data_IF_589412868777
#
_entry.id   IF_589412868777
#
_cell.length_a   1.000
_cell.length_b   1.000
_cell.length_c   1.000
_cell.angle_alpha   90.00
_cell.angle_beta   90.00
_cell.angle_gamma   90.00
#
_symmetry.space_group_name_H-M   'P 1'
#
loop_
_entity.id
_entity.type
_entity.pdbx_description
1 polymer ?
#
# COMPACT_ATOMS: atom_id res chain seq x y z
N UNK A 1 -2.03 -16.05 21.45
CA UNK A 1 -2.78 -15.39 21.28
C UNK A 1 -3.74 -15.45 22.45
N UNK A 2 -4.27 -16.21 23.35
CA UNK A 2 -5.46 -15.94 23.93
C UNK A 2 -5.17 -15.71 25.11
N UNK A 3 -4.16 -15.18 25.83
CA UNK A 3 -3.90 -14.20 26.85
C UNK A 3 -4.16 -12.51 26.25
N UNK A 4 -3.45 -12.46 25.06
CA UNK A 4 -3.80 -11.17 24.21
C UNK A 4 -5.22 -10.46 24.48
N UNK A 5 -5.89 -11.79 23.83
CA UNK A 5 -7.26 -11.63 24.22
C UNK A 5 -8.17 -11.18 25.39
N UNK A 6 -7.80 -11.91 26.30
CA UNK A 6 -8.28 -11.56 27.51
C UNK A 6 -7.79 -10.11 28.16
N UNK A 7 -6.78 -9.55 28.02
CA UNK A 7 -5.70 -8.71 28.35
C UNK A 7 -6.56 -7.73 28.03
N UNK A 8 -7.05 -7.63 26.64
CA UNK A 8 -7.62 -6.68 25.93
C UNK A 8 -9.13 -6.48 26.18
N UNK A 9 -9.74 -7.35 26.33
CA UNK A 9 -10.84 -7.68 26.55
C UNK A 9 -12.04 -6.62 26.75
N UNK A 10 -13.52 -6.35 26.09
CA UNK A 10 -13.54 -4.95 26.01
C UNK A 10 -13.43 -3.93 25.43
N UNK A 11 -11.94 -3.92 25.09
CA UNK A 11 -11.17 -2.27 24.56
C UNK A 11 -11.69 -2.38 23.41
N UNK A 12 -11.43 -0.81 23.13
CA UNK A 12 -11.95 -0.63 21.61
C UNK A 12 -11.32 0.43 21.51
N UNK A 13 -11.29 1.06 19.78
CA UNK A 13 -10.76 2.08 19.77
C UNK A 13 -11.53 3.25 19.31
N UNK A 14 -11.77 4.37 19.94
CA UNK A 14 -13.06 5.53 19.96
C UNK A 14 -11.96 6.48 19.47
N UNK A 15 -12.84 7.63 18.25
CA UNK A 15 -12.45 8.83 18.06
C UNK A 15 -13.55 9.90 18.39
N UNK A 16 -13.37 10.76 18.96
CA UNK A 16 -14.78 11.67 18.86
C UNK A 16 -16.02 11.18 19.52
N UNK A 17 -15.61 10.54 20.13
CA UNK A 17 -16.92 9.26 20.89
C UNK A 17 -17.81 8.02 20.11
N UNK A 18 -17.12 8.12 19.06
CA UNK A 18 -17.37 6.83 18.46
C UNK A 18 -16.58 5.70 18.05
N UNK A 19 -17.07 4.76 17.60
CA UNK A 19 -15.86 3.75 16.97
C UNK A 19 -15.49 3.81 16.32
N UNK A 20 -13.94 3.53 16.07
CA UNK A 20 -12.68 3.82 14.82
C UNK A 20 -13.00 2.62 13.84
N UNK A 21 -13.34 2.96 12.72
CA UNK A 21 -13.09 1.76 11.38
C UNK A 21 -11.36 1.69 11.80
N UNK A 22 -10.71 0.05 12.19
CA UNK A 22 -9.48 0.14 12.71
C UNK A 22 -8.60 -0.83 11.66
N UNK A 23 -8.78 -0.36 10.49
CA UNK A 23 -8.31 -0.21 9.05
C UNK A 23 -6.71 -1.25 9.46
N UNK A 24 -6.47 -2.35 8.95
CA UNK A 24 -5.31 -2.35 8.75
C UNK A 24 -4.55 -3.06 7.28
N UNK A 25 -2.83 -3.11 7.14
CA UNK A 25 -2.60 -3.80 6.07
C UNK A 25 -1.20 -4.44 6.21
N UNK A 26 -0.22 -5.30 5.57
CA UNK A 26 0.78 -5.72 6.07
C UNK A 26 1.93 -4.61 5.96
N UNK A 27 2.01 -4.16 5.17
CA UNK A 27 3.46 -2.61 4.87
C UNK A 27 2.63 -1.39 4.20
N UNK A 28 2.63 -0.58 4.90
CA UNK A 28 2.39 0.71 4.60
C UNK A 28 3.74 1.08 3.56
N UNK A 29 4.60 0.84 3.61
CA UNK A 29 5.77 1.21 2.36
C UNK A 29 6.29 2.61 2.82
N UNK A 30 6.38 3.01 4.18
CA UNK A 30 6.76 4.19 5.29
C UNK A 30 5.76 5.01 5.51
N UNK A 31 4.93 5.30 4.95
CA UNK A 31 4.03 6.34 5.19
C UNK A 31 2.59 5.70 4.68
N UNK A 32 1.60 5.97 5.76
CA UNK A 32 0.23 5.51 5.89
C UNK A 32 -0.51 6.42 5.21
N UNK A 33 -1.42 5.70 4.42
CA UNK A 33 -2.57 6.53 3.63
C UNK A 33 -3.74 6.97 4.07
N UNK A 34 -4.41 7.56 3.72
CA UNK A 34 -5.93 8.52 3.82
C UNK A 34 -6.81 7.30 3.80
N UNK A 35 -7.75 7.47 4.33
CA UNK A 35 -8.97 6.06 4.36
C UNK A 35 -9.82 6.60 2.72
N UNK A 36 -10.12 7.99 2.35
CA UNK A 36 -10.50 8.14 1.24
C UNK A 36 -9.71 7.90 0.05
N UNK A 37 -8.82 7.75 0.22
CA UNK A 37 -7.96 7.78 -1.56
C UNK A 37 -8.11 6.25 -1.33
N UNK A 38 -8.05 5.40 -0.76
CA UNK A 38 -8.97 4.26 -0.67
C UNK A 38 -10.09 3.49 -1.06
N UNK A 39 -11.27 4.06 -0.34
CA UNK A 39 -12.80 3.66 -0.60
C UNK A 39 -13.41 5.00 -1.26
N UNK A 40 -14.25 5.27 -0.01
CA UNK A 40 -15.40 6.43 -0.11
C UNK A 40 -14.46 7.57 0.45
N UNK A 41 -14.87 8.66 -0.31
CA UNK A 41 -14.74 10.23 -0.42
C UNK A 41 -15.02 10.68 1.05
N UNK A 42 -14.46 9.83 2.58
CA UNK A 42 -15.33 10.37 3.71
C UNK A 42 -14.00 10.70 4.42
N UNK A 43 -13.62 11.86 4.51
CA UNK A 43 -12.23 11.95 5.75
C UNK A 43 -12.71 11.82 7.42
N UNK A 44 -11.75 10.16 7.71
CA UNK A 44 -11.53 10.28 9.20
C UNK A 44 -10.04 10.56 9.76
N UNK A 45 -10.03 11.45 10.96
CA UNK A 45 -9.42 12.33 11.45
C UNK A 45 -8.29 11.69 12.09
N UNK A 46 -8.94 10.02 12.36
CA UNK A 46 -7.78 9.13 13.36
C UNK A 46 -7.01 8.11 11.80
N UNK A 47 -7.36 8.22 10.79
CA UNK A 47 -6.61 7.52 9.60
C UNK A 47 -5.80 8.94 8.75
N UNK A 48 -5.02 9.57 9.13
CA UNK A 48 -4.36 10.65 8.56
C UNK A 48 -2.87 9.79 8.06
N UNK A 49 -2.23 10.11 7.01
CA UNK A 49 -1.30 10.30 6.60
C UNK A 49 -0.33 10.55 7.38
N UNK A 50 0.83 9.55 7.73
CA UNK A 50 1.72 9.44 8.38
C UNK A 50 2.92 8.98 8.36
N UNK A 51 4.38 9.49 8.64
CA UNK A 51 5.72 8.71 8.58
C UNK A 51 5.15 7.40 9.70
N UNK A 52 6.12 5.94 8.78
CA UNK A 52 6.15 5.17 9.77
C UNK A 52 7.47 4.79 10.35
N UNK A 53 7.70 5.55 11.39
CA UNK A 53 8.71 5.81 12.33
C UNK A 53 9.26 6.35 13.57
N UNK A 54 10.36 5.87 14.22
CA UNK A 54 10.45 6.32 15.56
C UNK A 54 9.96 8.10 15.76
N UNK A 55 10.51 9.03 14.75
CA UNK A 55 10.05 10.02 14.71
C UNK A 55 8.89 10.90 13.62
N UNK A 56 8.18 11.70 14.42
CA UNK A 56 7.32 12.92 13.49
C UNK A 56 8.52 13.51 12.11
N UNK A 57 9.18 12.46 11.73
CA UNK A 57 9.55 13.50 10.76
C UNK A 57 8.89 13.57 9.46
N UNK A 58 8.97 15.01 8.49
CA UNK A 58 8.29 15.24 7.99
C UNK A 58 8.44 14.57 6.33
N UNK A 59 7.76 14.09 5.29
CA UNK A 59 8.09 13.28 4.40
C UNK A 59 7.64 14.30 3.11
N UNK A 60 8.11 14.13 2.11
CA UNK A 60 7.59 14.78 0.83
C UNK A 60 6.25 14.47 0.60
N UNK A 61 5.88 15.51 -0.41
CA UNK A 61 4.51 15.64 -0.99
C UNK A 61 4.34 14.14 -1.56
N UNK A 62 4.07 13.05 -1.35
CA UNK A 62 3.72 11.86 -2.24
C UNK A 62 2.78 12.10 -3.17
N UNK A 63 1.76 12.97 -3.49
CA UNK A 63 0.92 13.15 -3.90
C UNK A 63 1.62 13.80 -5.46
N UNK A 64 2.85 14.14 -5.10
CA UNK A 64 3.20 14.61 -6.60
C UNK A 64 4.37 13.34 -7.21
N UNK A 65 4.70 13.40 -8.67
CA UNK A 65 4.87 12.43 -9.25
C UNK A 65 5.83 11.80 -9.09
N UNK A 66 7.09 13.15 -8.91
CA UNK A 66 8.55 13.31 -8.76
C UNK A 66 8.86 12.69 -7.71
N UNK A 67 8.05 13.07 -6.18
CA UNK A 67 8.50 13.03 -5.14
C UNK A 67 8.04 11.81 -4.71
N UNK A 68 7.43 10.83 -5.18
CA UNK A 68 6.36 9.97 -5.27
C UNK A 68 7.51 8.23 -5.67
N UNK A 69 7.78 9.11 -6.97
CA UNK A 69 8.56 7.85 -7.69
C UNK A 69 10.38 7.87 -6.98
N UNK A 70 10.68 8.85 -6.59
CA UNK A 70 12.22 9.08 -5.36
C UNK A 70 12.22 8.33 -4.61
N UNK A 71 10.67 8.54 -3.41
CA UNK A 71 10.33 7.51 -2.32
C UNK A 71 10.54 6.35 -2.49
N UNK A 72 9.58 5.70 -3.80
CA UNK A 72 9.13 4.49 -4.26
C UNK A 72 10.26 3.73 -4.65
N UNK A 73 11.66 4.35 -5.17
CA UNK A 73 12.74 4.03 -5.28
C UNK A 73 13.86 4.14 -4.65
N UNK A 74 13.57 4.86 -3.41
CA UNK A 74 14.45 4.84 -2.32
C UNK A 74 14.08 3.54 -1.03
N UNK A 75 14.91 3.63 -0.39
CA UNK A 75 14.91 2.79 0.58
C UNK A 75 14.49 3.30 2.27
N UNK A 76 13.86 4.77 2.29
CA UNK A 76 13.74 5.17 3.67
C UNK A 76 13.74 4.36 4.59
N UNK A 77 13.98 5.05 5.87
CA UNK A 77 14.14 3.96 7.10
C UNK A 77 12.32 4.53 7.57
N UNK A 78 12.08 2.95 8.15
CA UNK A 78 10.68 3.27 8.80
C UNK A 78 10.17 1.45 9.19
N UNK A 79 9.41 1.72 10.69
CA UNK A 79 9.30 0.35 10.86
C UNK A 79 9.38 -0.85 10.27
N UNK A 80 8.06 -0.52 9.26
CA UNK A 80 7.88 -1.68 8.46
C UNK A 80 9.12 -1.91 7.43
N UNK A 81 10.45 -1.13 7.20
CA UNK A 81 11.32 -1.54 6.42
C UNK A 81 12.41 -2.59 7.13
N UNK A 82 11.84 -3.58 7.29
CA UNK A 82 12.37 -4.83 7.89
C UNK A 82 12.24 -6.38 6.78
N UNK A 83 13.70 -6.83 7.32
CA UNK A 83 13.98 -8.18 6.39
C UNK A 83 13.95 -9.36 7.92
N UNK A 84 13.95 -8.96 9.07
CA UNK A 84 13.91 -9.70 9.58
C UNK A 84 12.73 -11.02 9.72
N UNK A 85 13.51 -12.76 9.66
CA UNK A 85 12.66 -13.27 9.56
C UNK A 85 11.69 -13.79 10.86
N UNK A 86 12.62 -12.94 12.05
CA UNK A 86 11.86 -13.74 13.85
C UNK A 86 10.63 -12.99 13.73
N UNK A 87 10.77 -11.48 13.41
CA UNK A 87 9.69 -10.88 12.95
C UNK A 87 8.54 -10.73 12.01
N UNK A 88 9.07 -10.84 10.89
CA UNK A 88 8.09 -11.64 9.77
C UNK A 88 7.61 -12.64 10.64
N UNK A 89 7.86 -13.66 10.77
CA UNK A 89 6.86 -14.84 10.95
C UNK A 89 6.02 -14.87 11.91
N UNK A 90 5.78 -13.44 12.97
CA UNK A 90 5.30 -13.49 13.84
C UNK A 90 4.02 -13.29 13.70
N UNK A 91 3.77 -12.19 12.17
CA UNK A 91 2.90 -11.45 11.92
C UNK A 91 2.45 -11.63 10.23
N UNK A 92 3.20 -12.73 9.48
CA UNK A 92 2.96 -13.40 8.60
C UNK A 92 2.28 -14.60 7.95
N UNK A 93 1.31 -15.09 7.70
CA UNK A 93 1.16 -16.29 7.85
C UNK A 93 2.35 -17.09 6.64
N UNK A 94 1.99 -18.95 6.48
CA UNK A 94 3.44 -19.44 6.23
C UNK A 94 3.69 -19.77 4.48
N UNK A 95 2.59 -19.03 3.97
CA UNK A 95 2.28 -18.90 2.44
C UNK A 95 2.75 -17.34 2.08
N UNK A 96 2.92 -16.50 3.43
CA UNK A 96 3.44 -15.63 3.28
C UNK A 96 5.33 -15.13 3.50
N UNK A 97 5.79 -16.08 4.02
CA UNK A 97 7.30 -16.36 3.93
C UNK A 97 7.95 -16.56 2.99
N UNK A 98 7.77 -16.82 1.51
CA UNK A 98 8.04 -16.96 0.93
C UNK A 98 8.75 -15.27 0.29
N UNK A 99 8.54 -14.82 0.55
CA UNK A 99 9.13 -13.63 -0.32
C UNK A 99 8.86 -12.49 0.82
N UNK A 100 10.10 -11.16 1.31
CA UNK A 100 10.94 -10.56 1.98
C UNK A 100 10.56 -9.44 1.48
N UNK A 101 9.63 -9.17 0.58
CA UNK A 101 10.25 -7.86 -0.37
C UNK A 101 8.63 -7.26 0.00
N UNK A 102 8.22 -7.13 1.33
CA UNK A 102 6.95 -6.76 1.46
C UNK A 102 7.19 -5.07 1.79
N UNK A 103 8.43 -4.08 1.99
CA UNK A 103 8.61 -2.63 1.95
C UNK A 103 9.19 -2.14 0.58
N UNK A 104 9.53 -2.89 -0.51
CA UNK A 104 9.87 -2.56 -1.45
C UNK A 104 9.78 -3.83 -2.40
N UNK A 105 9.04 -4.03 -3.87
CA UNK A 105 8.89 -5.06 -4.34
C UNK A 105 8.76 -4.47 -6.08
N UNK A 106 9.39 -5.46 -6.69
CA UNK A 106 9.39 -5.28 -8.11
C UNK A 106 8.41 -6.60 -9.09
N UNK A 107 7.45 -5.76 -10.22
CA UNK A 107 7.13 -7.31 -11.25
C UNK A 107 7.15 -6.88 -12.18
N UNK A 108 7.64 -7.98 -13.18
CA UNK A 108 7.75 -7.57 -14.44
C UNK A 108 7.13 -8.21 -15.64
N UNK A 109 6.49 -7.52 -16.18
CA UNK A 109 5.44 -8.34 -17.42
C UNK A 109 6.13 -8.01 -18.94
N UNK A 110 6.31 -8.97 -19.78
CA UNK A 110 6.19 -8.80 -21.39
C UNK A 110 4.91 -8.16 -21.81
N UNK A 111 4.75 -7.37 -23.06
CA UNK A 111 3.87 -7.05 -23.92
C UNK A 111 2.67 -7.72 -23.50
N UNK A 112 2.69 -9.01 -23.89
CA UNK A 112 1.73 -9.53 -24.05
C UNK A 112 0.99 -10.19 -22.87
N UNK A 113 1.71 -10.40 -21.93
CA UNK A 113 1.45 -11.06 -20.52
C UNK A 113 0.93 -9.77 -19.82
N UNK A 114 1.56 -8.48 -19.98
CA UNK A 114 0.21 -7.67 -19.23
C UNK A 114 -0.65 -7.15 -20.29
N UNK A 115 -1.16 -7.62 -21.57
CA UNK A 115 -1.85 -7.06 -22.44
C UNK A 115 -3.57 -8.03 -22.09
N UNK A 116 -2.59 -9.18 -22.05
CA UNK A 116 -3.45 -10.41 -21.93
C UNK A 116 -4.40 -10.11 -20.21
N UNK A 117 -3.66 -9.68 -19.19
CA UNK A 117 -3.73 -10.30 -18.16
C UNK A 117 -4.83 -8.35 -17.59
N UNK A 118 -4.58 -7.75 -17.92
CA UNK A 118 -5.46 -5.98 -18.23
C UNK A 118 -6.66 -6.59 -19.12
N UNK A 119 -6.55 -7.65 -20.03
CA UNK A 119 -8.34 -7.75 -20.97
C UNK A 119 -8.58 -8.60 -19.80
N UNK A 120 -7.98 -9.56 -19.37
CA UNK A 120 -9.06 -10.93 -18.04
C UNK A 120 -8.90 -9.69 -16.89
N UNK A 121 -8.87 -9.17 -16.39
CA UNK A 121 -9.09 -8.54 -15.35
C UNK A 121 -10.19 -7.60 -15.39
N UNK A 122 -9.84 -7.09 -16.17
CA UNK A 122 -11.14 -5.88 -16.40
C UNK A 122 -12.27 -5.71 -17.47
N UNK A 123 -12.13 -7.00 -18.28
CA UNK A 123 -12.77 -7.37 -19.64
C UNK A 123 -12.95 -6.23 -20.37
N UNK A 124 -12.08 -5.56 -20.40
CA UNK A 124 -11.51 -4.56 -21.78
C UNK A 124 -10.26 -4.90 -22.60
N UNK A 125 -10.93 -5.02 -24.02
CA UNK A 125 -9.75 -5.18 -24.61
C UNK A 125 -9.28 -4.05 -25.01
N UNK A 126 -7.98 -3.71 -24.35
CA UNK A 126 -7.00 -2.53 -24.52
C UNK A 126 -6.18 -2.41 -26.05
N UNK A 127 -5.91 -3.52 -26.77
CA UNK A 127 -4.92 -4.40 -27.63
C UNK A 127 -3.59 -3.82 -26.92
N UNK A 128 -2.52 -3.66 -27.25
CA UNK A 128 -0.86 -3.35 -27.04
C UNK A 128 -1.29 -2.46 -25.95
N UNK A 129 -0.20 -2.54 -25.20
CA UNK A 129 -0.41 -1.32 -23.68
C UNK A 129 0.62 -0.76 -24.46
N UNK A 130 0.75 1.02 -24.39
CA UNK A 130 1.60 1.45 -25.00
C UNK A 130 2.40 2.34 -23.66
N UNK A 131 1.74 2.53 -22.51
CA UNK A 131 1.91 3.15 -21.36
C UNK A 131 0.69 2.84 -20.41
N UNK A 132 0.89 3.06 -18.88
CA UNK A 132 0.75 3.16 -17.76
C UNK A 132 0.85 4.41 -16.94
N UNK A 133 -0.08 5.02 -16.93
CA UNK A 133 0.20 6.42 -16.53
C UNK A 133 -0.72 7.01 -15.33
N UNK A 134 0.20 7.55 -14.23
CA UNK A 134 -0.38 8.04 -13.08
C UNK A 134 -1.28 9.21 -13.29
N UNK A 135 -2.05 9.27 -12.71
CA UNK A 135 -3.17 10.65 -12.86
C UNK A 135 -3.50 10.87 -11.90
N UNK A 136 -3.41 10.29 -10.57
CA UNK A 136 -3.88 10.70 -9.21
C UNK A 136 -3.26 9.82 -8.20
N UNK A 137 -2.26 10.57 -7.21
CA UNK A 137 -1.73 9.77 -6.23
C UNK A 137 -2.35 10.32 -4.49
N UNK A 138 -2.80 8.85 -3.62
CA UNK A 138 -2.92 9.67 -2.00
C UNK A 138 -1.49 10.55 -1.50
N UNK A 139 -1.28 10.08 -0.59
CA UNK A 139 -0.44 11.11 0.50
C UNK A 139 0.55 10.31 1.21
N UNK A 140 0.20 8.64 0.92
CA UNK A 140 1.72 7.77 0.68
C UNK A 140 2.05 7.11 -0.64
N UNK A 141 1.79 8.21 -1.66
CA UNK A 141 1.95 7.91 -2.77
C UNK A 141 1.61 6.56 -4.03
N UNK A 142 0.44 6.57 -3.16
CA UNK A 142 -0.38 5.15 -3.76
C UNK A 142 -1.64 5.82 -4.82
N UNK A 143 -1.55 5.09 -6.10
CA UNK A 143 -2.20 5.61 -7.26
C UNK A 143 -3.71 5.22 -6.44
N UNK A 144 -4.49 5.85 -6.92
CA UNK A 144 -6.33 6.07 -6.71
C UNK A 144 -6.77 6.35 -7.96
N UNK A 145 -6.42 6.61 -9.39
CA UNK A 145 -6.36 6.72 -10.57
C UNK A 145 -5.07 6.25 -11.21
N UNK A 146 -5.40 5.58 -12.19
CA UNK A 146 -4.37 5.03 -13.28
C UNK A 146 -5.03 5.13 -14.77
N UNK A 147 -4.49 5.95 -15.87
CA UNK A 147 -4.27 5.74 -16.83
C UNK A 147 -4.19 4.84 -17.80
N UNK A 148 -4.59 3.57 -18.48
CA UNK A 148 -4.07 2.92 -19.16
C UNK A 148 -4.62 3.17 -20.70
N UNK A 149 -3.11 2.98 -21.73
CA UNK A 149 -3.34 3.86 -22.97
C UNK A 149 -3.06 2.74 -23.85
N UNK A 150 -4.03 2.35 -23.88
CA UNK A 150 -3.51 1.27 -25.09
C UNK A 150 -3.96 1.34 -26.74
N UNK A 151 -4.03 0.47 -27.67
CA UNK A 151 -3.75 0.54 -29.33
C UNK A 151 -5.43 1.01 -29.09
N UNK A 152 -5.85 0.26 -29.32
CA UNK A 152 -7.25 -0.01 -29.24
C UNK A 152 -8.15 1.29 -28.44
N UNK A 153 -7.88 1.41 -27.35
CA UNK A 153 -8.57 2.24 -26.22
C UNK A 153 -7.99 2.91 -25.10
N UNK A 154 -8.20 4.35 -24.62
CA UNK A 154 -7.25 4.38 -23.42
C UNK A 154 -8.36 4.43 -22.31
N UNK A 155 -8.57 4.66 -21.26
CA UNK A 155 -9.76 4.82 -20.12
C UNK A 155 -8.36 4.88 -18.50
N UNK A 156 -9.43 6.00 -17.64
CA UNK A 156 -8.75 6.34 -16.39
C UNK A 156 -9.06 5.20 -15.52
N UNK A 157 -8.09 4.14 -14.65
CA UNK A 157 -9.28 3.12 -13.46
C UNK A 157 -8.88 3.57 -12.49
N UNK A 158 -9.59 2.94 -11.21
CA UNK A 158 -9.40 3.62 -9.77
C UNK A 158 -10.53 2.80 -9.26
N UNK A 159 -10.67 2.60 -7.73
CA UNK A 159 -9.44 3.02 -6.79
C UNK A 159 -8.68 2.05 -7.05
N UNK A 160 -7.60 2.17 -5.05
CA UNK A 160 -6.10 1.36 -5.27
C UNK A 160 -6.58 -0.17 -5.47
N UNK A 161 -7.72 -0.55 -4.83
CA UNK A 161 -8.04 -1.98 -5.30
C UNK A 161 -8.25 -2.50 -6.68
N UNK A 162 -9.00 -1.68 -7.56
CA UNK A 162 -9.36 -1.99 -8.97
C UNK A 162 -7.85 -1.99 -9.83
N UNK A 163 -6.82 -0.75 -9.27
CA UNK A 163 -5.77 -0.86 -9.88
C UNK A 163 -4.55 -2.39 -9.77
N UNK A 164 -5.02 -2.27 -8.17
CA UNK A 164 -4.32 -3.54 -8.12
C UNK A 164 -4.56 -5.07 -9.13
N UNK A 165 -5.91 -5.10 -8.80
CA UNK A 165 -6.68 -6.15 -9.55
C UNK A 165 -6.26 -5.99 -10.82
N UNK A 166 -6.25 -4.96 -11.97
CA UNK A 166 -5.90 -5.13 -13.18
C UNK A 166 -4.68 -5.63 -13.41
N UNK A 167 -3.71 -5.42 -12.49
CA UNK A 167 -2.47 -5.27 -12.44
C UNK A 167 -1.67 -6.80 -12.20
N UNK A 168 -2.47 -7.61 -11.88
CA UNK A 168 -1.97 -8.87 -11.05
C UNK A 168 -3.31 -10.05 -11.47
N UNK A 169 -2.67 -11.10 -11.66
CA UNK A 169 -3.29 -12.45 -11.90
C UNK A 169 -3.95 -12.86 -10.02
N UNK A 170 -3.63 -12.33 -9.03
CA UNK A 170 -4.21 -12.24 -7.86
C UNK A 170 -4.53 -10.94 -7.52
N UNK A 171 -3.64 -10.03 -6.74
CA UNK A 171 -3.81 -8.99 -6.21
C UNK A 171 -2.41 -8.06 -6.20
N UNK A 172 -1.98 -7.35 -7.11
CA UNK A 172 -0.70 -6.28 -7.05
C UNK A 172 -0.29 -6.25 -5.62
N UNK A 173 0.57 -6.14 -4.86
CA UNK A 173 1.04 -5.90 -3.86
C UNK A 173 0.57 -4.41 -3.56
N UNK A 174 0.99 -3.19 -3.38
CA UNK A 174 0.16 -2.14 -3.62
C UNK A 174 -0.04 -1.48 -5.11
N UNK A 175 -0.67 -0.34 -4.81
CA UNK A 175 -0.71 0.64 -5.90
C UNK A 175 0.25 1.99 -6.04
N UNK A 176 1.10 2.20 -5.01
CA UNK A 176 1.77 2.63 -4.60
C UNK A 176 3.09 2.34 -5.96
N UNK A 177 3.24 2.55 -7.01
CA UNK A 177 4.04 1.80 -7.82
C UNK A 177 4.94 2.84 -8.89
N UNK A 178 6.19 3.27 -9.33
CA UNK A 178 6.51 3.58 -11.05
C UNK A 178 6.72 2.49 -11.90
N UNK A 179 6.24 3.43 -12.91
CA UNK A 179 5.95 2.37 -14.15
C UNK A 179 7.67 2.37 -15.14
N UNK A 180 8.37 1.17 -15.34
CA UNK A 180 9.88 1.58 -16.25
C UNK A 180 9.08 0.64 -17.77
N UNK A 181 9.33 1.38 -18.80
CA UNK A 181 9.18 0.97 -19.73
C UNK A 181 10.69 0.62 -21.05
N UNK A 182 10.95 -0.44 -21.33
CA UNK A 182 11.80 -1.42 -21.75
C UNK A 182 11.79 -1.43 -22.96
N UNK A 183 12.56 -1.34 -23.87
CA UNK A 183 12.98 -1.87 -25.22
C UNK A 183 11.38 -1.36 -26.51
N UNK A 184 11.57 -0.09 -26.36
CA UNK A 184 10.31 0.65 -26.62
C UNK A 184 11.13 0.77 -28.23
N UNK A 185 9.33 -0.06 -29.31
CA UNK A 185 10.22 -0.10 -30.32
C UNK A 185 10.17 1.46 -31.21
N UNK A 186 9.89 1.45 -32.73
CA UNK A 186 9.55 2.84 -32.94
C UNK A 186 8.07 2.98 -33.22
N UNK A 187 7.12 2.45 -33.13
CA UNK A 187 5.81 2.11 -32.92
C UNK A 187 5.43 2.85 -31.79
N UNK A 188 6.28 2.77 -30.76
CA UNK A 188 5.98 3.33 -29.49
C UNK A 188 5.67 2.15 -28.16
N UNK A 189 5.91 1.48 -28.78
CA UNK A 189 5.31 0.02 -27.61
C UNK A 189 6.44 -0.57 -26.76
N UNK A 190 6.44 -0.44 -25.62
CA UNK A 190 7.40 -1.09 -25.29
C UNK A 190 7.39 -2.66 -25.42
N UNK A 191 8.65 -3.38 -25.36
CA UNK A 191 8.82 -4.98 -25.72
C UNK A 191 8.40 -5.28 -23.78
N UNK A 192 8.61 -4.99 -22.75
CA UNK A 192 8.51 -4.74 -21.61
C UNK A 192 8.12 -3.78 -21.00
N UNK A 193 7.49 -4.12 -19.61
CA UNK A 193 7.28 -3.29 -18.36
C UNK A 193 7.94 -3.98 -16.83
N UNK A 194 8.11 -2.83 -16.21
CA UNK A 194 8.97 -3.44 -14.95
C UNK A 194 8.18 -2.22 -14.13
N UNK A 195 7.26 -2.92 -13.07
CA UNK A 195 6.17 -2.17 -11.88
C UNK A 195 7.55 -2.21 -10.80
N UNK A 196 7.86 -0.79 -10.13
CA UNK A 196 8.80 -1.02 -8.82
C UNK A 196 7.26 -0.30 -8.02
N UNK A 197 7.88 -0.88 -6.70
CA UNK A 197 6.41 -0.46 -5.63
C UNK A 197 6.67 -0.26 -3.89
N UNK A 198 6.12 -0.15 -3.46
CA UNK A 198 6.38 0.25 -1.79
C UNK A 198 5.08 -0.33 -1.59
N UNK A 199 5.67 -1.11 -0.40
CA UNK A 199 4.35 -1.49 0.71
C UNK A 199 3.21 -2.70 0.28
N UNK A 200 2.24 -3.35 0.99
CA UNK A 200 1.72 -4.26 0.50
C UNK A 200 -0.08 -3.81 1.80
N UNK A 201 -0.72 -3.87 0.04
CA UNK A 201 -2.14 -3.47 1.19
C UNK A 201 -2.29 -1.96 0.82
N UNK A 202 -3.35 -1.42 1.05
CA UNK A 202 -3.87 -0.28 0.63
C UNK A 202 -3.26 0.84 2.01
N UNK A 203 -2.68 0.68 2.80
CA UNK A 203 -1.60 1.45 4.06
C UNK A 203 -2.61 2.14 4.79
N UNK A 204 -3.52 2.31 4.98
CA UNK A 204 -4.74 2.97 5.61
C UNK A 204 -4.28 2.31 6.70
N UNK A 205 -4.54 3.20 8.09
CA UNK A 205 -4.34 2.36 9.89
C UNK A 205 -2.99 1.62 9.94
N UNK A 206 -3.02 0.61 10.62
CA UNK A 206 -1.83 -0.40 11.30
C UNK A 206 -1.24 -1.18 10.20
N UNK A 207 -0.26 -0.89 10.26
CA UNK A 207 0.94 -1.81 9.43
C UNK A 207 1.58 -2.80 10.34
N UNK A 208 1.00 -3.66 9.97
CA UNK A 208 1.11 -5.16 10.32
C UNK A 208 2.63 -5.33 10.44
N UNK A 209 3.80 -5.44 9.89
CA UNK A 209 4.71 -5.54 10.07
C UNK A 209 5.53 -4.45 11.05
N UNK A 210 5.48 -2.99 10.54
CA UNK A 210 5.84 -1.78 11.54
C UNK A 210 5.31 -2.36 12.36
N UNK A 211 3.81 -2.55 13.41
CA UNK A 211 3.49 -2.65 14.38
C UNK A 211 4.53 -4.18 15.37
N UNK A 212 4.91 -5.22 14.24
CA UNK A 212 5.53 -6.18 14.67
C UNK A 212 6.67 -5.19 15.21
N UNK A 213 7.25 -4.73 14.68
CA UNK A 213 8.87 -3.98 14.49
C UNK A 213 8.78 -3.36 16.00
N UNK A 214 7.42 -1.97 15.88
CA UNK A 214 7.38 -1.31 17.50
C UNK A 214 7.47 -2.46 18.78
N UNK A 215 6.55 -3.89 18.96
CA UNK A 215 6.61 -4.48 19.85
C UNK A 215 7.96 -5.30 20.02
N UNK A 216 8.75 -5.56 19.28
CA UNK A 216 9.85 -6.07 19.33
C UNK A 216 11.05 -4.70 19.49
N UNK A 217 10.55 -4.14 19.44
CA UNK A 217 11.31 -3.01 19.97
C UNK A 217 10.73 -2.10 21.66
N UNK A 218 9.90 -2.81 22.00
CA UNK A 218 9.25 -2.80 23.12
C UNK A 218 8.27 -1.73 23.41
N UNK A 219 7.45 -1.37 22.63
CA UNK A 219 6.21 -0.49 22.32
C UNK A 219 5.05 -1.39 23.01
N UNK A 220 4.42 -1.04 24.17
CA UNK A 220 3.01 -1.16 24.39
C UNK A 220 2.08 -1.52 23.33
N UNK A 221 0.81 -2.22 23.20
CA UNK A 221 -0.18 -2.43 22.51
C UNK A 221 -0.84 -0.55 22.17
N UNK A 222 -0.57 -0.25 23.29
CA UNK A 222 -1.28 1.16 23.52
C UNK A 222 -0.83 2.12 22.67
N UNK A 223 0.77 1.90 22.50
CA UNK A 223 1.70 3.22 22.24
C UNK A 223 1.38 3.05 20.60
N UNK A 224 1.55 1.49 20.42
CA UNK A 224 1.24 1.10 18.79
C UNK A 224 0.40 1.35 18.30
N UNK A 225 -0.76 0.99 19.09
CA UNK A 225 -1.96 1.39 18.13
C UNK A 225 -2.24 2.99 17.89
N UNK A 226 -2.09 3.65 18.93
CA UNK A 226 -1.87 4.91 18.53
C UNK A 226 -0.98 6.05 17.77
N UNK A 227 0.11 4.81 17.87
CA UNK A 227 0.76 5.45 16.74
C UNK A 227 -0.20 5.62 15.29
N UNK A 228 -0.93 4.27 14.98
CA UNK A 228 -1.33 4.14 13.66
C UNK A 228 -3.12 4.84 13.81
N UNK A 229 -3.46 5.70 14.78
CA UNK A 229 -5.04 5.82 14.99
C UNK A 229 -4.87 7.23 15.94
N UNK A 230 -4.23 8.59 14.63
CA UNK A 230 -3.91 9.77 15.11
C UNK A 230 -4.90 10.14 16.00
N UNK A 231 -5.09 10.86 17.15
CA UNK A 231 -6.00 11.57 17.91
C UNK A 231 -7.23 10.64 18.83
N UNK A 232 -7.28 8.70 18.92
CA UNK A 232 -7.64 7.94 19.27
C UNK A 232 -7.42 7.43 20.14
N UNK A 233 -8.79 7.31 21.24
CA UNK A 233 -8.54 6.47 22.48
C UNK A 233 -9.07 5.25 22.64
N UNK A 234 -8.12 4.62 23.94
CA UNK A 234 -8.82 2.85 23.88
C UNK A 234 -9.60 3.10 25.11
N UNK A 235 -10.95 2.88 24.64
CA UNK A 235 -11.54 2.50 25.95
C UNK A 235 -12.18 1.40 26.14
N UNK A 236 -12.52 0.78 27.43
CA UNK A 236 -13.05 -0.53 27.69
C UNK A 236 -14.53 -0.37 27.90
N UNK A 237 -15.26 -0.78 26.81
CA UNK A 237 -16.74 -0.69 26.71
C UNK A 237 -17.85 -1.48 27.20
N UNK A 238 -17.54 -2.61 27.19
CA UNK A 238 -17.82 -4.29 28.12
C UNK A 238 -17.03 -5.11 28.57
#
# INVERSE_FOLDING_TARGET
>A
MEQAIRATWGQVLMHGGTLCDARFSKSCGGVMEEFENCWEPHHHDYLEARRDGENEEDFPDLTREDNAAEWILSSPSAFCNTTDPEILSQVLNDYDQETKDFYRWKVEYTQDEIAALIKERTGTDYGRIRDLQPVARGTSGRLYRLRIVGEKRERIIGKELTIRYALSPSCLYSSAFVVEKHDVGDDGYPAKFVLRGAGWGHGAGLCQIGAAVMGAKGYDYKQILLHYFVGASIEKRY
#
